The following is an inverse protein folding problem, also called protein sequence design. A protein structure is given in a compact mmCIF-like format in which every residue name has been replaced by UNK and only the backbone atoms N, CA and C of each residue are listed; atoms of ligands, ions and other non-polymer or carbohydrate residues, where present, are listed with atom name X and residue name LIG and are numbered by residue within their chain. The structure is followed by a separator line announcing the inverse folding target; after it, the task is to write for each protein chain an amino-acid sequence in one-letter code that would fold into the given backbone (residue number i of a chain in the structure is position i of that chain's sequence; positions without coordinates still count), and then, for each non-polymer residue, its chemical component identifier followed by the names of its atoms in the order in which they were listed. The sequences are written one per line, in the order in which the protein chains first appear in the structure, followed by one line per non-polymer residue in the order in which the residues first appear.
data_IF_162535623472
#
_entry.id   IF_162535623472
#
_cell.length_a   1.000
_cell.length_b   1.000
_cell.length_c   1.000
_cell.angle_alpha   90.00
_cell.angle_beta   90.00
_cell.angle_gamma   90.00
#
_symmetry.space_group_name_H-M   'P 1'
#
loop_
_entity.id
_entity.type
_entity.pdbx_description
1 polymer ?
#
# COMPACT_ATOMS: atom_id res chain seq x y z
N UNK A 1 24.37 38.89 -24.27
CA UNK A 1 24.66 38.18 -24.94
C UNK A 1 23.94 36.85 -24.22
N UNK A 2 22.87 36.42 -24.95
CA UNK A 2 21.95 35.26 -24.19
C UNK A 2 22.23 33.72 -24.83
N UNK A 3 22.85 33.21 -24.28
CA UNK A 3 23.06 31.74 -25.31
C UNK A 3 21.93 31.23 -25.69
N UNK A 4 22.12 30.79 -26.63
CA UNK A 4 20.94 30.35 -27.28
C UNK A 4 21.43 28.70 -27.87
N UNK A 5 21.83 28.26 -27.28
CA UNK A 5 22.59 26.67 -27.48
C UNK A 5 21.09 25.99 -27.61
N UNK A 6 21.08 25.14 -28.45
CA UNK A 6 20.36 24.09 -28.07
C UNK A 6 20.06 22.83 -27.00
N UNK A 7 21.03 23.15 -26.34
CA UNK A 7 21.43 22.78 -24.48
C UNK A 7 20.75 23.46 -23.54
N UNK A 8 20.65 24.27 -23.85
CA UNK A 8 19.83 25.89 -22.75
C UNK A 8 18.44 25.62 -22.56
N UNK A 9 17.65 25.25 -23.55
CA UNK A 9 16.39 24.83 -24.91
C UNK A 9 15.91 23.31 -23.70
N UNK A 10 16.92 22.43 -23.99
CA UNK A 10 16.64 21.36 -23.44
C UNK A 10 16.49 21.48 -22.07
N UNK A 11 17.10 22.24 -20.87
CA UNK A 11 17.61 22.39 -19.61
C UNK A 11 15.79 22.95 -19.16
N UNK A 12 15.75 24.27 -19.91
CA UNK A 12 14.59 25.53 -19.65
C UNK A 12 13.16 24.17 -19.71
N UNK A 13 13.41 23.37 -21.02
CA UNK A 13 11.69 22.42 -21.14
C UNK A 13 11.67 21.43 -20.05
N UNK A 14 12.79 21.25 -19.55
CA UNK A 14 12.94 19.91 -18.22
C UNK A 14 12.30 20.44 -17.26
N UNK A 15 12.72 21.96 -16.83
CA UNK A 15 12.44 22.68 -15.27
C UNK A 15 11.23 23.12 -15.41
N UNK A 16 10.45 23.55 -16.48
CA UNK A 16 9.16 23.82 -16.94
C UNK A 16 8.47 22.61 -16.57
N UNK A 17 8.30 21.33 -16.48
CA UNK A 17 7.71 20.54 -16.59
C UNK A 17 7.74 19.90 -14.94
N UNK A 18 9.01 20.17 -14.23
CA UNK A 18 9.00 19.48 -12.89
C UNK A 18 8.30 20.41 -11.77
N UNK A 19 8.35 22.02 -12.08
CA UNK A 19 7.16 23.01 -11.49
C UNK A 19 5.63 22.53 -11.07
N UNK A 20 5.39 21.65 -11.59
CA UNK A 20 3.59 20.98 -11.62
C UNK A 20 3.87 20.16 -11.03
N UNK A 21 4.35 19.20 -10.08
CA UNK A 21 4.17 18.10 -9.36
C UNK A 21 5.28 18.38 -7.75
N UNK A 22 3.95 18.03 -6.84
CA UNK A 22 4.45 18.21 -5.66
C UNK A 22 4.86 16.77 -5.08
N UNK A 23 6.15 16.26 -4.77
CA UNK A 23 6.43 15.46 -4.31
C UNK A 23 7.44 14.37 -5.31
N UNK A 24 8.67 14.22 -5.76
CA UNK A 24 9.07 13.90 -6.65
C UNK A 24 10.99 13.86 -5.73
N UNK A 25 11.57 12.09 -5.45
CA UNK A 25 12.49 12.64 -5.21
C UNK A 25 13.49 11.66 -6.67
N UNK A 26 14.71 13.10 -6.88
CA UNK A 26 15.51 12.63 -7.77
C UNK A 26 16.84 12.25 -7.22
N UNK A 27 17.34 11.67 -8.11
CA UNK A 27 18.80 10.76 -7.64
C UNK A 27 19.47 10.98 -8.79
N UNK A 28 20.63 11.83 -8.85
CA UNK A 28 21.20 12.54 -9.96
C UNK A 28 22.82 11.53 -9.82
N UNK A 29 23.09 10.63 -10.90
CA UNK A 29 24.64 9.61 -10.93
C UNK A 29 24.55 9.85 -12.43
N UNK A 30 25.82 10.49 -12.91
CA UNK A 30 26.88 10.36 -14.13
C UNK A 30 26.22 11.13 -15.62
N UNK A 31 27.01 11.66 -16.08
CA UNK A 31 26.32 12.47 -17.52
C UNK A 31 26.58 12.00 -18.60
N UNK A 32 26.91 10.67 -18.82
CA UNK A 32 26.62 9.47 -20.12
C UNK A 32 25.47 8.59 -20.12
N UNK A 33 24.80 8.40 -19.22
CA UNK A 33 23.16 7.47 -19.11
C UNK A 33 22.51 8.21 -18.53
N UNK A 34 21.17 8.88 -19.58
CA UNK A 34 20.12 8.79 -19.23
C UNK A 34 19.15 8.34 -18.13
N UNK A 35 19.68 7.99 -17.12
CA UNK A 35 18.79 7.11 -15.55
C UNK A 35 17.49 7.65 -16.16
N UNK A 36 16.58 6.91 -16.82
CA UNK A 36 15.05 7.00 -16.71
C UNK A 36 14.75 7.10 -15.02
N UNK A 37 14.88 8.32 -14.60
CA UNK A 37 14.69 8.28 -12.96
C UNK A 37 12.89 8.04 -12.89
N UNK A 38 12.46 6.99 -12.50
CA UNK A 38 11.19 6.68 -12.23
C UNK A 38 10.75 7.55 -11.31
N UNK A 39 9.60 8.33 -11.17
CA UNK A 39 8.88 9.50 -10.36
C UNK A 39 7.92 8.34 -9.78
N UNK A 40 8.33 7.98 -8.23
CA UNK A 40 6.96 7.26 -7.85
C UNK A 40 6.30 8.46 -7.61
N UNK A 41 4.61 8.25 -7.08
CA UNK A 41 3.83 8.93 -7.46
C UNK A 41 3.63 8.64 -5.41
N UNK A 42 4.61 9.53 -4.44
CA UNK A 42 3.93 9.63 -3.21
C UNK A 42 2.72 10.12 -2.79
N UNK A 43 1.80 9.72 -2.39
CA UNK A 43 0.80 10.99 -1.36
C UNK A 43 1.36 12.14 -0.52
N UNK A 44 0.80 12.50 -0.46
CA UNK A 44 0.87 13.52 0.63
C UNK A 44 0.33 12.98 1.62
N UNK A 45 1.23 12.24 2.85
CA UNK A 45 1.02 11.71 3.76
C UNK A 45 -0.16 12.76 5.64
N UNK A 46 -0.69 12.23 5.84
CA UNK A 46 -1.44 12.69 7.10
C UNK A 46 -1.19 11.59 8.17
N UNK A 47 0.56 11.59 8.28
CA UNK A 47 0.94 10.67 9.48
C UNK A 47 0.68 11.00 10.89
N UNK A 48 0.58 11.92 10.87
CA UNK A 48 0.25 12.25 12.84
C UNK A 48 -1.11 11.81 12.77
N UNK A 49 -2.18 11.97 12.08
CA UNK A 49 -3.49 12.03 12.25
C UNK A 49 -3.32 10.38 11.69
N UNK A 50 -3.26 9.68 11.04
CA UNK A 50 -3.48 8.37 10.71
C UNK A 50 -2.38 7.82 12.26
N UNK A 51 -1.29 7.88 13.14
CA UNK A 51 -0.92 7.84 14.12
C UNK A 51 -1.86 8.05 15.17
N UNK A 52 -2.46 9.20 15.42
CA UNK A 52 -3.46 9.20 16.57
C UNK A 52 -4.67 8.65 16.18
N UNK A 53 -5.38 8.31 15.08
CA UNK A 53 -6.07 6.64 15.16
C UNK A 53 -6.06 5.65 15.25
N UNK A 54 -4.35 4.86 15.18
CA UNK A 54 -3.94 3.98 15.63
C UNK A 54 -3.50 3.71 16.86
N UNK A 55 -3.42 5.10 17.75
CA UNK A 55 -3.03 4.62 19.44
C UNK A 55 -4.49 4.66 19.68
N UNK A 56 -5.24 5.60 19.49
CA UNK A 56 -6.80 5.57 19.92
C UNK A 56 -7.40 4.15 19.44
N UNK A 57 -7.59 4.07 18.25
CA UNK A 57 -8.80 2.73 17.57
C UNK A 57 -7.99 1.33 17.57
N UNK A 58 -6.74 1.31 17.19
CA UNK A 58 -5.98 -0.03 17.33
C UNK A 58 -5.08 -0.33 18.41
N UNK A 59 -4.13 0.42 18.97
CA UNK A 59 -3.53 0.17 19.75
C UNK A 59 -3.80 -0.11 21.66
N UNK A 60 -4.85 1.30 21.53
CA UNK A 60 -5.59 1.21 22.85
C UNK A 60 -6.22 0.53 23.01
N UNK A 61 -7.52 0.25 22.27
CA UNK A 61 -8.12 -1.02 21.56
C UNK A 61 -8.09 -2.40 22.27
N UNK A 62 -6.86 -2.99 21.35
CA UNK A 62 -6.04 -4.14 21.60
C UNK A 62 -5.79 -4.10 22.77
N UNK A 63 -5.25 -3.02 23.74
CA UNK A 63 -4.72 -3.15 24.88
C UNK A 63 -5.98 -3.48 26.19
N UNK A 64 -6.50 -2.94 25.56
CA UNK A 64 -8.49 -3.72 26.60
C UNK A 64 -8.31 -4.51 26.51
N UNK A 65 -8.25 -5.17 25.50
CA UNK A 65 -8.66 -6.93 25.63
C UNK A 65 -7.36 -7.88 26.09
N UNK A 66 -6.27 -7.77 25.85
CA UNK A 66 -5.21 -8.20 26.19
C UNK A 66 -5.20 -9.36 27.55
N UNK A 67 -5.60 -8.24 28.10
CA UNK A 67 -5.55 -9.15 29.33
C UNK A 67 -7.36 -10.04 29.48
N UNK A 68 -8.03 -10.02 28.91
CA UNK A 68 -9.31 -10.94 29.17
C UNK A 68 -9.23 -11.98 28.16
N UNK A 69 -7.87 -11.84 26.99
CA UNK A 69 -8.14 -12.48 25.65
C UNK A 69 -7.04 -13.82 26.34
N UNK A 70 -5.88 -13.15 27.03
CA UNK A 70 -4.75 -14.10 27.78
C UNK A 70 -5.62 -15.23 28.74
N UNK A 71 -6.39 -14.08 29.88
CA UNK A 71 -7.01 -15.12 30.81
C UNK A 71 -7.98 -16.06 29.72
N UNK A 72 -8.89 -16.21 28.85
CA UNK A 72 -9.54 -17.28 28.61
C UNK A 72 -8.74 -17.76 27.46
N UNK A 73 -7.47 -17.52 27.20
CA UNK A 73 -6.17 -18.90 26.59
C UNK A 73 -6.52 -18.28 24.62
N UNK A 74 -7.27 -16.79 24.78
CA UNK A 74 -7.24 -16.18 23.28
C UNK A 74 -5.87 -15.58 22.52
N UNK A 75 -5.39 -15.72 21.30
CA UNK A 75 -4.82 -14.68 20.56
C UNK A 75 -5.36 -13.15 20.60
N UNK A 76 -4.51 -12.58 20.77
CA UNK A 76 -5.15 -11.00 20.52
C UNK A 76 -4.51 -10.61 19.18
N UNK A 77 -4.14 -11.84 18.24
CA UNK A 77 -4.19 -11.89 16.80
C UNK A 77 -5.25 -11.71 16.19
N UNK A 78 -5.66 -10.77 15.73
CA UNK A 78 -7.17 -10.42 14.70
C UNK A 78 -8.21 -9.66 15.81
N UNK A 79 -8.12 -9.62 16.58
CA UNK A 79 -8.71 -8.80 17.27
C UNK A 79 -9.00 -7.17 17.02
N UNK A 80 -8.35 -7.49 16.15
CA UNK A 80 -8.62 -5.40 15.49
C UNK A 80 -8.57 -6.15 13.79
N UNK A 81 -9.96 -5.77 13.26
CA UNK A 81 -10.36 -5.97 12.26
C UNK A 81 -9.43 -5.58 10.66
N UNK A 82 -9.42 -5.97 9.52
CA UNK A 82 -9.49 -5.07 8.42
C UNK A 82 -9.95 -3.78 7.79
N UNK A 83 -11.20 -4.02 8.38
CA UNK A 83 -11.64 -2.46 8.04
C UNK A 83 -11.15 -0.69 8.87
N UNK A 84 -10.52 -1.48 10.14
CA UNK A 84 -9.53 -0.20 11.04
C UNK A 84 -7.94 0.06 10.09
N UNK A 85 -7.94 -1.06 9.69
CA UNK A 85 -6.43 -1.03 8.90
C UNK A 85 -6.87 -0.10 7.64
N UNK A 86 -8.38 -0.53 6.95
CA UNK A 86 -8.51 0.33 6.09
C UNK A 86 -8.69 2.18 6.25
N UNK A 87 -9.36 1.98 7.05
CA UNK A 87 -9.27 3.26 7.84
C UNK A 87 -8.17 4.44 7.91
N UNK A 88 -7.24 3.39 8.54
CA UNK A 88 -5.87 3.79 9.12
C UNK A 88 -5.76 4.16 7.84
N UNK A 89 -5.03 3.23 6.58
CA UNK A 89 -4.28 3.99 5.46
C UNK A 89 -5.29 4.88 4.41
N UNK A 90 -6.10 5.02 4.45
CA UNK A 90 -7.23 6.16 4.46
C UNK A 90 -7.38 7.55 4.65
N UNK A 91 -6.73 7.64 6.14
CA UNK A 91 -5.68 8.52 6.97
C UNK A 91 -4.95 9.00 6.31
N UNK A 92 -4.12 8.03 6.49
CA UNK A 92 -2.31 8.16 5.66
C UNK A 92 -2.30 9.07 4.33
N UNK A 93 -2.90 7.84 3.39
CA UNK A 93 -2.92 8.92 2.53
C UNK A 93 -3.81 9.94 2.01
N UNK A 94 -4.55 10.45 2.95
CA UNK A 94 -5.70 11.46 2.69
C UNK A 94 -6.55 10.66 1.22
N UNK A 95 -7.20 9.75 1.42
CA UNK A 95 -8.46 9.06 0.40
C UNK A 95 -9.32 8.74 1.16
N UNK A 96 -10.44 7.82 0.35
CA UNK A 96 -12.01 7.95 0.81
C UNK A 96 -12.12 6.54 0.60
N UNK A 97 -13.30 5.77 1.27
CA UNK A 97 -13.37 4.68 0.84
C UNK A 97 -14.25 4.33 -0.55
N UNK A 98 -13.79 3.58 -1.22
CA UNK A 98 -14.86 3.23 -2.32
C UNK A 98 -16.04 3.08 -2.32
N UNK A 99 -16.99 3.74 -2.70
CA UNK A 99 -18.64 2.88 -2.78
C UNK A 99 -18.99 1.92 -3.43
N UNK A 100 -19.59 0.68 -3.06
CA UNK A 100 -19.85 -0.50 -3.62
C UNK A 100 -18.70 -1.60 -3.69
N UNK A 101 -18.58 -2.41 -4.87
CA UNK A 101 -17.45 -3.76 -4.69
C UNK A 101 -16.72 -3.11 -5.58
N UNK A 102 -15.27 -3.25 -5.47
CA UNK A 102 -13.88 -3.10 -5.78
C UNK A 102 -12.76 -3.15 -5.06
N UNK A 103 -11.71 -2.40 -4.75
CA UNK A 103 -10.66 -1.63 -4.33
C UNK A 103 -11.69 -0.70 -2.95
N UNK A 104 -10.69 -0.89 -1.98
CA UNK A 104 -11.07 -0.25 -0.49
C UNK A 104 -10.94 0.83 -0.51
N UNK A 105 -10.23 1.62 -1.34
CA UNK A 105 -10.54 3.05 -1.35
C UNK A 105 -10.34 3.73 -2.72
N UNK A 106 -10.68 4.78 -3.37
CA UNK A 106 -10.43 5.19 -4.58
C UNK A 106 -9.50 5.29 -5.39
N UNK A 107 -8.29 5.39 -4.58
CA UNK A 107 -7.11 4.86 -5.26
C UNK A 107 -6.26 4.11 -4.98
N UNK A 108 -6.70 3.00 -4.08
CA UNK A 108 -5.92 2.32 -3.37
C UNK A 108 -6.61 0.69 -2.89
N UNK A 109 -6.05 -0.35 -3.04
CA UNK A 109 -6.27 -1.78 -2.37
C UNK A 109 -5.41 -1.54 -1.27
N UNK A 110 -6.15 -1.83 -0.40
CA UNK A 110 -5.35 -2.15 1.26
C UNK A 110 -5.38 -3.60 1.99
N UNK A 111 -4.12 -4.15 2.01
CA UNK A 111 -4.26 -5.74 2.39
C UNK A 111 -3.20 -5.29 4.02
N UNK A 112 -3.86 -5.86 4.87
CA UNK A 112 -2.85 -6.02 6.04
C UNK A 112 -2.84 -7.56 6.40
N UNK A 113 -1.36 -7.64 7.02
CA UNK A 113 -0.86 -8.90 7.57
C UNK A 113 0.10 -9.19 8.63
N UNK A 114 0.36 -10.19 9.31
CA UNK A 114 1.18 -10.26 10.58
C UNK A 114 3.01 -9.84 9.78
N UNK A 115 3.65 -9.02 10.61
CA UNK A 115 4.62 -9.03 10.07
C UNK A 115 5.17 -10.51 9.53
N UNK A 116 6.39 -10.45 8.44
CA UNK A 116 6.93 -11.51 7.36
C UNK A 116 5.84 -12.33 6.84
N UNK A 117 4.50 -12.10 6.93
CA UNK A 117 3.51 -12.88 6.12
C UNK A 117 3.41 -12.53 5.17
N UNK A 118 2.40 -13.21 4.03
CA UNK A 118 2.15 -12.98 2.78
C UNK A 118 0.77 -12.16 3.14
N UNK A 119 0.33 -11.76 1.98
CA UNK A 119 -1.18 -10.61 1.98
C UNK A 119 -1.74 -11.30 1.53
N UNK A 120 -2.94 -11.92 1.12
CA UNK A 120 -3.54 -12.47 0.86
C UNK A 120 -4.71 -11.52 0.22
N UNK A 121 -4.88 -11.68 -1.10
CA UNK A 121 -6.01 -11.35 -2.11
C UNK A 121 -6.84 -12.58 -2.05
N UNK A 122 -8.55 -12.13 -1.91
CA UNK A 122 -9.51 -13.06 -2.32
C UNK A 122 -10.81 -12.51 -3.27
N UNK A 123 -10.90 -13.59 -4.03
CA UNK A 123 -12.10 -13.10 -4.84
C UNK A 123 -12.82 -14.35 -5.05
N UNK A 124 -14.07 -13.62 -5.21
CA UNK A 124 -15.50 -14.31 -4.67
C UNK A 124 -16.01 -14.76 -6.13
N UNK A 125 -16.91 -15.61 -6.04
CA UNK A 125 -17.41 -16.11 -7.52
C UNK A 125 -17.96 -15.21 -8.35
N UNK A 126 -18.92 -14.69 -7.43
CA UNK A 126 -19.70 -13.27 -7.99
C UNK A 126 -19.03 -12.37 -8.64
N UNK A 127 -18.19 -12.26 -8.37
CA UNK A 127 -17.37 -10.79 -8.87
C UNK A 127 -16.19 -11.24 -9.19
N UNK A 128 -15.18 -12.06 -9.73
CA UNK A 128 -14.23 -12.98 -9.77
C UNK A 128 -13.36 -11.82 -10.39
N UNK A 129 -13.61 -11.71 -11.89
CA UNK A 129 -13.26 -10.71 -13.14
C UNK A 129 -13.40 -9.14 -12.38
N UNK A 130 -14.60 -8.96 -12.22
CA UNK A 130 -14.29 -7.23 -11.91
C UNK A 130 -13.34 -7.08 -10.73
N UNK A 131 -13.74 -7.38 -10.00
CA UNK A 131 -12.65 -7.18 -8.42
C UNK A 131 -11.02 -7.34 -9.15
N UNK A 132 -11.11 -8.46 -9.69
CA UNK A 132 -9.36 -8.74 -10.08
C UNK A 132 -9.06 -7.33 -10.74
N UNK A 133 -10.05 -6.60 -11.80
CA UNK A 133 -9.65 -5.70 -12.95
C UNK A 133 -9.42 -4.45 -11.68
N UNK A 134 -10.33 -4.27 -11.09
CA UNK A 134 -10.58 -3.28 -9.85
C UNK A 134 -9.16 -3.07 -9.06
N UNK A 135 -8.61 -4.49 -8.38
CA UNK A 135 -7.36 -4.57 -8.04
C UNK A 135 -5.83 -3.77 -9.22
N UNK A 136 -5.99 -4.76 -9.68
CA UNK A 136 -5.25 -4.17 -10.88
C UNK A 136 -5.04 -2.47 -10.94
N UNK A 137 -5.94 -1.93 -11.41
CA UNK A 137 -6.10 -0.61 -11.59
C UNK A 137 -5.70 0.69 -10.66
N UNK A 138 -5.35 -0.19 -9.36
CA UNK A 138 -5.16 0.75 -8.38
C UNK A 138 -4.17 0.68 -7.83
N UNK A 139 -3.38 1.52 -7.11
CA UNK A 139 -1.79 1.22 -6.44
C UNK A 139 -2.15 0.35 -4.75
N UNK A 140 -1.25 -0.17 -4.41
CA UNK A 140 -1.66 -1.35 -2.93
C UNK A 140 -1.15 -0.72 -1.77
N UNK A 141 -1.57 -0.31 -0.89
CA UNK A 141 -1.01 -0.62 0.48
C UNK A 141 -1.07 -1.65 1.20
N UNK A 142 0.07 -2.01 1.93
CA UNK A 142 0.39 -3.30 2.52
C UNK A 142 0.51 -2.79 3.77
N UNK A 143 -0.14 -2.93 4.67
CA UNK A 143 0.36 -3.01 6.20
C UNK A 143 0.63 -4.43 7.00
N UNK A 144 1.73 -4.51 7.07
CA UNK A 144 2.32 -5.03 8.14
C UNK A 144 2.53 -5.07 9.67
N UNK A 145 2.26 -5.82 10.39
CA UNK A 145 1.96 -5.44 12.02
C UNK A 145 1.76 -6.44 12.66
N UNK A 146 2.70 -6.19 13.89
CA UNK A 146 3.53 -7.30 15.33
C UNK A 146 1.78 -7.98 15.80
N UNK A 147 1.62 -9.07 16.01
CA UNK A 147 0.41 -9.93 16.54
C UNK A 147 0.24 -8.78 17.83
N UNK A 148 0.56 -8.15 18.63
CA UNK A 148 0.53 -7.07 19.70
C UNK A 148 -0.19 -6.13 19.27
N UNK A 149 0.30 -5.81 17.85
CA UNK A 149 0.11 -4.79 17.51
C UNK A 149 0.97 -3.47 17.72
N UNK A 150 2.17 -3.29 18.18
CA UNK A 150 2.87 -2.93 18.75
C UNK A 150 4.00 -2.03 17.57
N UNK A 151 3.99 -2.83 16.65
CA UNK A 151 5.02 -2.71 15.52
C UNK A 151 4.09 -2.42 14.33
N UNK A 152 4.25 -2.27 13.79
CA UNK A 152 3.18 -1.67 12.01
C UNK A 152 4.25 -1.21 11.03
N UNK A 153 4.49 -1.27 9.85
CA UNK A 153 4.86 -1.02 8.45
C UNK A 153 3.81 -0.61 7.77
N UNK A 154 3.87 0.16 7.16
CA UNK A 154 3.07 0.61 5.68
C UNK A 154 4.04 0.50 4.62
N UNK A 155 3.33 0.13 3.48
CA UNK A 155 4.23 0.13 2.42
C UNK A 155 3.47 0.80 0.67
N UNK A 156 3.73 1.21 0.22
CA UNK A 156 2.69 1.89 -0.98
C UNK A 156 3.52 0.86 -2.21
N UNK A 157 2.61 -0.08 -3.12
CA UNK A 157 3.32 -0.71 -4.32
C UNK A 157 2.63 -0.39 -5.22
N UNK A 158 3.06 0.66 -6.02
CA UNK A 158 2.51 1.01 -7.62
C UNK A 158 1.95 -0.13 -8.39
N UNK A 159 0.38 0.56 -8.78
CA UNK A 159 0.15 -0.69 -9.55
C UNK A 159 0.53 -1.28 -10.82
N UNK A 160 1.96 -0.66 -10.99
CA UNK A 160 2.71 -1.31 -12.40
C UNK A 160 3.11 -2.36 -12.25
N UNK A 161 4.05 -2.55 -10.56
CA UNK A 161 4.80 -3.60 -10.02
C UNK A 161 4.09 -4.57 -9.90
N UNK A 162 2.65 -4.26 -9.83
CA UNK A 162 1.74 -5.53 -9.38
C UNK A 162 0.93 -6.38 -11.00
N UNK A 163 1.17 -5.72 -11.81
CA UNK A 163 0.51 -6.31 -13.13
C UNK A 163 1.04 -7.49 -13.69
N UNK A 164 2.19 -7.91 -13.14
CA UNK A 164 2.84 -9.39 -13.80
C UNK A 164 2.02 -10.62 -12.99
N UNK A 165 2.14 -9.83 -11.55
CA UNK A 165 1.26 -10.94 -10.67
C UNK A 165 -0.27 -11.19 -10.94
N UNK A 166 -1.35 -10.31 -11.38
CA UNK A 166 -2.45 -10.27 -11.26
C UNK A 166 -2.73 -11.31 -12.83
N UNK A 167 -1.72 -10.64 -13.89
CA UNK A 167 -1.71 -11.65 -15.35
C UNK A 167 -1.49 -12.57 -15.23
N UNK A 168 -0.47 -13.60 -14.21
CA UNK A 168 -0.53 -14.79 -13.28
C UNK A 168 -1.27 -15.03 -13.07
N UNK A 169 -1.95 -14.48 -12.37
CA UNK A 169 -3.72 -14.95 -11.04
C UNK A 169 -4.71 -15.42 -12.20
N UNK A 170 -4.82 -14.20 -13.24
CA UNK A 170 -5.94 -14.38 -14.09
C UNK A 170 -6.44 -15.59 -14.77
N UNK A 171 -5.20 -16.39 -15.66
CA UNK A 171 -5.80 -17.93 -16.22
C UNK A 171 -5.95 -18.74 -14.87
N UNK A 172 -5.25 -18.56 -13.58
CA UNK A 172 -5.60 -19.40 -12.52
C UNK A 172 -6.68 -19.39 -11.97
N UNK A 173 -7.59 -17.97 -11.73
CA UNK A 173 -8.59 -17.56 -11.46
C UNK A 173 -9.78 -18.43 -12.39
N UNK A 174 -9.61 -18.22 -13.71
CA UNK A 174 -10.74 -18.77 -14.65
C UNK A 174 -11.23 -20.33 -14.63
N UNK A 175 -9.51 -20.81 -14.31
CA UNK A 175 -9.49 -21.94 -14.02
C UNK A 175 -10.54 -23.02 -12.95
N UNK A 176 -9.56 -22.05 -12.18
CA UNK A 176 -10.23 -21.97 -10.34
C UNK A 176 -11.91 -22.26 -10.38
N UNK A 177 -12.83 -21.37 -11.35
CA UNK A 177 -13.95 -21.41 -11.65
C UNK A 177 -15.14 -22.17 -12.66
N UNK A 178 -13.80 -23.08 -13.26
CA UNK A 178 -14.70 -24.26 -13.96
C UNK A 178 -15.49 -25.02 -12.82
N UNK A 179 -15.10 -25.70 -12.23
CA UNK A 179 -15.33 -26.33 -11.44
C UNK A 179 -16.35 -25.55 -10.39
N UNK A 180 -17.95 -26.03 -10.31
CA UNK A 180 -18.73 -25.75 -9.98
C UNK A 180 -18.98 -25.42 -8.60
N UNK A 181 -18.37 -26.18 -7.50
CA UNK A 181 -18.55 -26.17 -6.25
C UNK A 181 -17.34 -24.98 -5.54
N UNK A 182 -16.46 -24.65 -6.31
CA UNK A 182 -15.74 -23.61 -5.96
C UNK A 182 -15.72 -22.14 -6.03
N UNK A 183 -16.06 -21.56 -4.56
CA UNK A 183 -16.39 -20.14 -4.28
C UNK A 183 -15.55 -18.90 -4.30
N UNK A 184 -14.69 -18.97 -3.70
CA UNK A 184 -13.35 -18.48 -3.64
C UNK A 184 -12.00 -18.84 -4.43
N UNK A 185 -11.20 -18.01 -4.88
CA UNK A 185 -9.98 -17.67 -5.66
C UNK A 185 -8.92 -17.17 -4.36
N UNK A 186 -7.66 -17.46 -4.34
CA UNK A 186 -7.34 -16.82 -2.99
C UNK A 186 -6.09 -17.08 -3.67
N UNK A 187 -4.80 -16.17 -3.37
CA UNK A 187 -3.50 -15.69 -3.41
C UNK A 187 -3.00 -14.89 -2.93
N UNK A 188 -1.57 -15.13 -2.59
CA UNK A 188 -0.84 -13.78 -1.81
C UNK A 188 0.17 -13.11 -2.47
N UNK A 189 0.56 -12.23 -1.84
CA UNK A 189 1.61 -11.49 -2.12
C UNK A 189 2.80 -11.50 -1.10
N UNK A 190 4.24 -12.29 -1.50
CA UNK A 190 4.81 -11.97 0.18
C UNK A 190 5.11 -10.95 0.93
N UNK A 191 5.61 -10.85 1.78
CA UNK A 191 6.51 -9.43 2.42
C UNK A 191 7.42 -9.13 1.89
N UNK A 192 8.14 -10.33 1.44
CA UNK A 192 9.57 -9.62 0.51
C UNK A 192 9.40 -9.03 -0.60
N UNK A 193 8.63 -9.49 -1.23
CA UNK A 193 7.81 -8.77 -2.84
C UNK A 193 7.72 -6.99 -2.06
N UNK A 194 6.97 -7.31 -1.08
CA UNK A 194 6.10 -5.83 -1.24
C UNK A 194 7.35 -4.97 -0.58
N UNK A 195 8.37 -5.50 0.36
CA UNK A 195 9.92 -5.02 0.94
C UNK A 195 10.34 -4.21 -0.65
N UNK A 196 10.42 -5.23 -1.49
CA UNK A 196 11.49 -5.11 -2.57
C UNK A 196 11.09 -3.89 -3.81
N UNK A 197 9.69 -4.24 -3.68
CA UNK A 197 8.93 -3.16 -5.02
C UNK A 197 8.64 -2.28 -4.40
N UNK A 198 8.29 -2.06 -3.10
CA UNK A 198 7.31 -0.95 -2.57
C UNK A 198 8.14 0.02 -2.07
N UNK A 199 7.61 1.44 -1.43
CA UNK A 199 8.28 2.36 -0.66
C UNK A 199 7.28 2.38 0.35
N UNK A 200 8.05 2.43 1.63
CA UNK A 200 8.19 2.67 3.06
C UNK A 200 7.33 4.10 3.14
N UNK A 201 6.09 3.71 3.77
CA UNK A 201 5.21 4.96 3.94
C UNK A 201 5.67 5.56 5.45
N UNK A 202 5.09 4.60 6.26
CA UNK A 202 5.45 4.75 7.64
C UNK A 202 5.76 3.76 8.48
N UNK A 203 6.42 3.80 10.03
CA UNK A 203 7.11 3.18 10.77
C UNK A 203 6.54 3.16 11.89
N UNK A 204 5.62 2.21 12.78
CA UNK A 204 5.50 2.32 14.24
C UNK A 204 6.55 1.88 15.35
N UNK A 205 7.47 1.46 15.83
CA UNK A 205 8.21 0.98 16.49
C UNK A 205 7.98 0.88 17.74
N UNK A 206 7.15 -0.13 18.65
CA UNK A 206 7.14 -0.04 20.07
C UNK A 206 5.54 0.80 20.36
N UNK A 207 5.21 0.50 19.42
CA UNK A 207 3.95 1.86 19.84
C UNK A 207 3.96 3.32 19.73
N UNK A 208 5.14 3.37 19.04
CA UNK A 208 5.52 4.78 18.87
C UNK A 208 6.34 5.44 17.71
N UNK A 209 5.61 6.33 16.44
CA UNK A 209 5.73 6.90 15.31
C UNK A 209 7.17 7.04 15.36
N UNK A 210 7.57 6.10 14.68
CA UNK A 210 9.12 6.29 14.24
C UNK A 210 9.62 6.79 13.20
N UNK A 211 8.81 6.20 11.91
CA UNK A 211 9.08 7.40 10.65
C UNK A 211 8.15 7.28 9.92
N UNK A 212 8.08 8.38 9.31
CA UNK A 212 7.21 8.03 7.76
C UNK A 212 7.60 9.38 6.54
N UNK A 213 7.64 8.93 5.70
CA UNK A 213 8.28 9.25 4.14
C UNK A 213 7.26 11.01 4.06
N UNK A 214 8.48 11.74 4.25
CA UNK A 214 8.38 13.23 4.39
C UNK A 214 7.80 13.67 2.58
N UNK A 215 6.92 14.77 2.47
CA UNK A 215 6.90 15.17 0.87
C UNK A 215 7.98 15.80 0.58
N UNK A 216 8.95 16.25 -0.26
CA UNK A 216 10.03 16.41 -0.83
C UNK A 216 9.87 17.46 -1.88
#
# INVERSE_FOLDING_TARGET
MTDNTPKARLIRHFLYLVHSYTGCILSYTHPRRAVLVRVIRVPTLQAQEAYSFYRTYILEYSRNKAEIYEQYGFSLQGSVGSKDWEVFAAILVNDRARKGDGADLVNYEVKSATLGSSFEYQYHRNRRLNKLADDRDVDHIFVARSETYMNVEVWLVERTKMIATFDRWLPELLQNYEAADRQRFRRSVTYGFVKNQGVRLLEITSGELSYFLEAT
#
